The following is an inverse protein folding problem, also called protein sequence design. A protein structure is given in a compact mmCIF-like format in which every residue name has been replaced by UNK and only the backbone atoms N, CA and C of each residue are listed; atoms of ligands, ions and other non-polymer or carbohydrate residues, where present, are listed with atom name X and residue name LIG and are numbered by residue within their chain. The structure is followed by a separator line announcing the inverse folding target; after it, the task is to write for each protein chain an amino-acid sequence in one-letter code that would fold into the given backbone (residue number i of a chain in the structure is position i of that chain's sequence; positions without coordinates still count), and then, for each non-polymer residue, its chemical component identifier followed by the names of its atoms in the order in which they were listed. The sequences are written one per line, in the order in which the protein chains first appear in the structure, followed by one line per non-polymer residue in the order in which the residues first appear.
data_IF_491995422163
#
_entry.id   IF_491995422163
#
_cell.length_a   1.000
_cell.length_b   1.000
_cell.length_c   1.000
_cell.angle_alpha   90.00
_cell.angle_beta   90.00
_cell.angle_gamma   90.00
#
_symmetry.space_group_name_H-M   'P 1'
#
loop_
_entity.id
_entity.type
_entity.pdbx_description
1 polymer ?
#
# COMPACT_ATOMS: atom_id res chain seq x y z
N UNK A 1 -30.88 29.86 1.99
CA UNK A 1 -32.12 29.91 2.42
C UNK A 1 -32.14 29.46 0.78
N UNK A 2 -31.89 29.62 -0.14
CA UNK A 2 -32.04 29.14 -1.82
C UNK A 2 -31.57 27.65 -2.47
N UNK A 3 -30.72 27.15 -1.11
CA UNK A 3 -29.98 25.92 -1.35
C UNK A 3 -31.02 24.70 -0.62
N UNK A 4 -31.49 25.16 0.13
CA UNK A 4 -33.04 24.49 1.26
C UNK A 4 -33.54 24.46 0.15
N UNK A 5 -34.52 25.60 -0.23
CA UNK A 5 -35.90 25.48 -1.71
C UNK A 5 -35.21 24.39 -2.36
N UNK A 6 -34.00 24.72 -3.57
CA UNK A 6 -33.61 23.85 -4.53
C UNK A 6 -33.93 22.48 -3.86
N UNK A 7 -33.36 22.14 -2.82
CA UNK A 7 -33.55 20.58 -2.59
C UNK A 7 -34.88 20.12 -2.23
N UNK A 8 -35.70 20.84 -1.42
CA UNK A 8 -37.03 20.65 -1.38
C UNK A 8 -37.91 20.08 -2.83
N UNK A 9 -37.43 21.25 -3.51
CA UNK A 9 -38.06 21.07 -5.03
C UNK A 9 -37.60 19.33 -5.89
N UNK A 10 -35.99 19.24 -5.58
CA UNK A 10 -35.44 17.88 -6.04
C UNK A 10 -36.00 16.37 -5.38
N UNK A 11 -36.34 16.55 -4.25
CA UNK A 11 -37.15 15.49 -3.39
C UNK A 11 -38.14 15.54 -3.77
N UNK A 12 -39.22 16.90 -3.95
CA UNK A 12 -40.27 16.21 -4.24
C UNK A 12 -40.98 15.84 -5.43
N UNK A 13 -40.01 16.22 -6.45
CA UNK A 13 -39.50 15.71 -8.26
C UNK A 13 -39.24 14.04 -8.35
N UNK A 14 -38.74 13.73 -6.97
CA UNK A 14 -38.02 12.77 -7.38
C UNK A 14 -38.53 11.82 -5.89
N UNK A 15 -39.50 11.61 -5.86
CA UNK A 15 -39.69 11.00 -3.75
C UNK A 15 -39.59 9.61 -3.75
N UNK A 16 -39.70 9.05 -5.14
CA UNK A 16 -39.25 7.41 -4.42
C UNK A 16 -37.90 6.77 -5.11
N UNK A 17 -36.88 7.80 -5.55
CA UNK A 17 -35.33 7.95 -5.56
C UNK A 17 -34.72 8.01 -4.30
N UNK A 18 -35.47 8.91 -3.57
CA UNK A 18 -34.93 9.79 -2.26
C UNK A 18 -35.26 8.86 -1.23
N UNK A 19 -36.51 8.10 -0.74
CA UNK A 19 -36.81 6.92 -0.14
C UNK A 19 -35.90 5.79 -0.76
N UNK A 20 -35.98 5.26 -1.97
CA UNK A 20 -34.88 4.00 -1.81
C UNK A 20 -33.42 4.59 -1.35
N UNK A 21 -33.09 5.57 -1.74
CA UNK A 21 -31.80 6.20 -0.95
C UNK A 21 -31.46 5.87 0.71
N UNK A 22 -32.71 6.61 1.11
CA UNK A 22 -32.47 6.67 2.39
C UNK A 22 -32.42 5.02 3.12
N UNK A 23 -33.55 4.34 2.73
CA UNK A 23 -33.60 3.32 3.01
C UNK A 23 -31.93 2.02 2.59
N UNK A 24 -31.20 2.41 1.46
CA UNK A 24 -30.08 1.48 1.52
C UNK A 24 -29.07 2.29 2.25
N UNK A 25 -28.81 3.43 2.72
CA UNK A 25 -27.72 3.99 3.75
C UNK A 25 -28.21 4.08 5.05
N UNK A 26 -29.55 4.34 5.33
CA UNK A 26 -29.73 4.43 6.95
C UNK A 26 -29.15 2.81 8.02
N UNK A 27 -29.63 2.07 6.88
CA UNK A 27 -28.89 0.35 7.65
C UNK A 27 -27.41 0.15 7.58
N UNK A 28 -26.40 0.63 6.47
CA UNK A 28 -25.09 1.13 6.94
C UNK A 28 -25.07 1.71 8.19
N UNK A 29 -25.65 3.12 8.19
CA UNK A 29 -25.08 4.01 9.24
C UNK A 29 -25.46 3.76 11.15
N UNK A 30 -26.78 2.85 11.03
CA UNK A 30 -27.38 1.84 12.04
C UNK A 30 -26.42 0.65 12.38
N UNK A 31 -25.97 0.18 11.46
CA UNK A 31 -24.62 -0.75 11.73
C UNK A 31 -23.32 0.06 12.41
N UNK A 32 -23.32 0.61 11.84
CA UNK A 32 -21.84 1.94 11.62
C UNK A 32 -21.84 2.31 13.37
N UNK A 33 -22.86 2.70 13.65
CA UNK A 33 -23.21 3.69 14.97
C UNK A 33 -23.40 2.54 16.19
N UNK A 34 -24.33 2.01 15.99
CA UNK A 34 -24.87 0.70 16.94
C UNK A 34 -24.56 -0.24 17.08
N UNK A 35 -23.97 -1.32 16.14
CA UNK A 35 -23.33 -2.35 16.30
C UNK A 35 -21.97 -2.47 16.89
N UNK A 36 -21.20 -1.25 15.55
CA UNK A 36 -19.66 -1.36 15.47
C UNK A 36 -19.17 -0.22 16.99
N UNK A 37 -20.06 0.68 17.66
CA UNK A 37 -19.75 1.65 18.49
C UNK A 37 -19.13 2.68 17.98
N UNK A 38 -19.05 2.83 16.78
CA UNK A 38 -18.70 4.32 16.07
C UNK A 38 -19.65 5.29 15.84
N UNK A 39 -19.89 5.74 17.47
CA UNK A 39 -21.12 7.36 18.03
C UNK A 39 -20.63 8.16 18.01
N UNK A 40 -18.75 8.73 17.78
CA UNK A 40 -18.27 9.45 18.16
C UNK A 40 -17.27 9.48 17.27
N UNK A 41 -16.19 10.71 16.66
CA UNK A 41 -15.28 10.96 16.13
C UNK A 41 -14.15 11.15 17.34
N UNK A 42 -13.14 10.23 17.34
CA UNK A 42 -11.96 9.94 18.74
C UNK A 42 -11.24 11.38 17.80
N UNK A 43 -10.90 11.63 16.92
CA UNK A 43 -10.27 12.92 16.56
C UNK A 43 -10.22 13.66 16.11
N UNK A 44 -11.34 14.79 17.66
CA UNK A 44 -11.54 16.00 17.47
C UNK A 44 -10.57 17.16 17.08
N UNK A 45 -9.67 16.77 16.69
CA UNK A 45 -8.64 17.96 15.95
C UNK A 45 -9.08 18.95 14.58
N UNK A 46 -9.54 18.82 14.26
CA UNK A 46 -10.11 19.06 12.49
C UNK A 46 -11.11 18.27 11.74
N UNK A 47 -11.67 19.12 10.46
CA UNK A 47 -12.40 18.40 9.84
C UNK A 47 -11.50 17.55 8.90
N UNK A 48 -10.35 17.20 8.50
CA UNK A 48 -9.55 16.13 7.40
C UNK A 48 -9.49 15.28 8.74
N UNK A 49 -8.93 15.14 9.48
CA UNK A 49 -8.80 14.33 10.44
C UNK A 49 -10.22 13.62 10.55
N UNK A 50 -10.98 14.34 11.44
CA UNK A 50 -12.73 13.19 11.05
C UNK A 50 -13.20 13.03 10.15
N UNK A 51 -12.98 13.37 8.56
CA UNK A 51 -13.06 12.62 7.82
C UNK A 51 -12.56 11.26 7.71
N UNK A 52 -11.25 11.29 7.73
CA UNK A 52 -9.94 10.19 8.09
C UNK A 52 -10.71 9.32 8.23
N UNK A 53 -11.10 8.83 9.88
CA UNK A 53 -11.58 8.44 10.78
C UNK A 53 -13.02 7.77 10.69
N UNK A 54 -14.23 8.71 9.99
CA UNK A 54 -15.21 8.27 8.85
C UNK A 54 -14.93 7.42 7.77
N UNK A 55 -13.97 7.99 7.16
CA UNK A 55 -13.62 7.44 5.96
C UNK A 55 -13.24 6.09 5.82
N UNK A 56 -12.30 5.87 6.91
CA UNK A 56 -11.80 4.32 7.45
C UNK A 56 -13.10 3.68 7.73
N UNK A 57 -13.52 4.23 8.34
CA UNK A 57 -14.92 3.34 9.01
C UNK A 57 -16.15 3.02 8.29
N UNK A 58 -16.07 3.84 6.89
CA UNK A 58 -17.05 2.91 5.43
C UNK A 58 -16.12 2.31 4.70
N UNK A 59 -15.34 2.05 4.19
CA UNK A 59 -14.38 0.95 3.85
C UNK A 59 -14.35 -0.26 4.58
N UNK A 60 -14.17 0.04 5.42
CA UNK A 60 -14.15 -1.66 6.66
C UNK A 60 -15.14 -2.37 6.59
N UNK A 61 -16.47 -1.39 6.26
CA UNK A 61 -17.86 -1.67 6.19
C UNK A 61 -18.03 -2.35 5.12
N UNK A 62 -18.08 -1.20 3.81
CA UNK A 62 -18.05 -2.39 2.66
C UNK A 62 -17.23 -2.92 2.00
N UNK A 63 -16.46 -3.42 2.60
CA UNK A 63 -14.60 -4.42 2.40
C UNK A 63 -15.82 -5.66 3.25
N UNK A 64 -16.33 -5.74 4.34
CA UNK A 64 -16.89 -6.69 5.02
C UNK A 64 -18.45 -6.98 4.27
N UNK A 65 -19.28 -5.93 3.77
CA UNK A 65 -20.17 -6.07 2.79
C UNK A 65 -19.86 -7.01 1.87
N UNK A 66 -18.98 -7.04 1.36
CA UNK A 66 -17.86 -7.22 -0.16
C UNK A 66 -17.91 -8.70 0.09
N UNK A 67 -17.10 -9.17 1.42
CA UNK A 67 -17.23 -10.20 1.34
C UNK A 67 -18.09 -11.16 2.00
N UNK A 68 -18.61 -10.63 2.37
CA UNK A 68 -20.44 -11.51 2.42
C UNK A 68 -21.07 -11.47 2.13
N UNK A 69 -21.26 -10.80 0.41
CA UNK A 69 -21.94 -11.19 -0.68
C UNK A 69 -21.27 -11.97 -1.57
N UNK A 70 -20.27 -11.72 -1.92
CA UNK A 70 -19.01 -12.80 -2.24
C UNK A 70 -18.92 -13.91 -2.03
N UNK A 71 -18.90 -13.93 -0.75
CA UNK A 71 -18.33 -15.25 -0.15
C UNK A 71 -17.18 -15.90 -0.28
N UNK A 72 -16.85 -16.32 1.18
CA UNK A 72 -15.37 -17.34 1.59
C UNK A 72 -14.77 -18.08 0.15
N UNK A 73 -15.41 -18.67 -0.89
CA UNK A 73 -14.90 -19.48 -1.65
C UNK A 73 -14.84 -18.35 -3.13
N UNK A 74 -15.07 -17.69 -3.21
CA UNK A 74 -15.21 -16.56 -4.68
C UNK A 74 -13.89 -15.69 -4.15
N UNK A 75 -14.31 -15.20 -3.05
CA UNK A 75 -13.29 -14.47 -2.41
C UNK A 75 -11.22 -14.90 -2.57
N UNK A 76 -11.59 -16.25 -1.82
CA UNK A 76 -10.36 -17.21 -1.70
C UNK A 76 -9.85 -17.15 -3.24
N UNK A 77 -10.50 -17.48 -4.74
CA UNK A 77 -10.09 -17.35 -6.08
C UNK A 77 -9.55 -16.29 -6.34
N UNK A 78 -10.35 -15.20 -5.95
CA UNK A 78 -9.90 -13.65 -6.70
C UNK A 78 -8.78 -12.99 -5.68
N UNK A 79 -8.46 -13.29 -4.41
CA UNK A 79 -7.29 -13.29 -3.61
C UNK A 79 -6.03 -14.15 -4.39
N UNK A 80 -6.46 -15.47 -4.86
CA UNK A 80 -5.10 -16.28 -4.80
C UNK A 80 -4.68 -15.51 -6.68
N UNK A 81 -5.74 -15.33 -7.30
CA UNK A 81 -5.32 -14.44 -9.28
C UNK A 81 -4.55 -12.94 -8.58
N UNK A 82 -5.15 -12.13 -7.49
CA UNK A 82 -3.97 -11.36 -6.92
C UNK A 82 -2.72 -11.23 -6.56
N UNK A 83 -2.75 -12.45 -5.81
CA UNK A 83 -1.46 -12.67 -5.29
C UNK A 83 -0.55 -13.24 -6.64
N UNK A 84 -1.22 -13.98 -7.64
CA UNK A 84 0.26 -14.38 -8.94
C UNK A 84 0.01 -13.24 -9.64
N UNK A 85 -0.58 -12.19 -9.68
CA UNK A 85 -0.48 -10.99 -10.81
C UNK A 85 0.74 -10.12 -9.89
N UNK A 86 0.69 -9.59 -8.56
CA UNK A 86 1.41 -9.26 -7.64
C UNK A 86 2.98 -9.61 -7.94
N UNK A 87 2.37 -11.17 -7.10
CA UNK A 87 3.97 -11.46 -7.30
C UNK A 87 4.73 -11.55 -8.92
N UNK A 88 3.86 -11.86 -10.21
CA UNK A 88 4.43 -11.88 -11.32
C UNK A 88 5.30 -10.60 -11.87
N UNK A 89 4.57 -9.38 -10.79
CA UNK A 89 5.54 -7.97 -11.10
C UNK A 89 6.65 -7.66 -9.83
N UNK A 90 6.60 -8.19 -8.93
CA UNK A 90 7.45 -8.45 -7.99
C UNK A 90 9.17 -9.44 -8.56
N UNK A 91 8.99 -10.34 -8.84
CA UNK A 91 9.81 -11.11 -9.45
C UNK A 91 10.84 -10.36 -10.15
N UNK A 92 10.45 -10.11 -11.23
CA UNK A 92 11.54 -9.57 -11.99
C UNK A 92 12.59 -8.25 -10.89
N UNK A 93 11.57 -7.52 -10.49
CA UNK A 93 11.83 -6.19 -9.58
C UNK A 93 13.10 -7.16 -8.44
N UNK A 94 12.73 -8.37 -7.74
CA UNK A 94 13.66 -9.00 -6.74
C UNK A 94 15.13 -9.18 -7.66
N UNK A 95 14.43 -10.02 -8.76
CA UNK A 95 16.22 -10.70 -9.76
C UNK A 95 17.42 -9.42 -10.12
N UNK A 96 16.83 -8.28 -10.52
CA UNK A 96 17.44 -6.91 -10.33
C UNK A 96 18.35 -6.60 -9.56
N UNK A 97 17.33 -7.07 -8.22
CA UNK A 97 18.08 -6.32 -7.14
C UNK A 97 19.62 -7.38 -6.91
N UNK A 98 18.95 -8.59 -7.10
CA UNK A 98 19.90 -9.65 -6.35
C UNK A 98 20.93 -9.98 -7.81
N UNK A 99 20.93 -9.36 -8.66
CA UNK A 99 21.80 -9.27 -9.94
C UNK A 99 23.22 -7.45 -9.86
N UNK A 100 22.53 -6.78 -8.96
CA UNK A 100 23.12 -5.85 -8.30
C UNK A 100 24.13 -5.96 -7.63
N UNK A 101 23.42 -6.52 -6.51
CA UNK A 101 24.43 -7.34 -5.41
C UNK A 101 25.77 -8.01 -5.78
N UNK A 102 25.45 -8.89 -6.96
CA UNK A 102 26.60 -9.75 -7.51
C UNK A 102 27.21 -9.04 -8.01
N UNK A 103 27.37 -7.97 -8.63
CA UNK A 103 28.37 -7.80 -9.82
C UNK A 103 29.06 -6.34 -8.18
N UNK A 104 28.31 -5.68 -7.04
CA UNK A 104 28.75 -5.31 -6.36
C UNK A 104 30.33 -6.17 -5.46
N UNK A 105 29.65 -7.27 -5.31
CA UNK A 105 30.55 -8.82 -4.65
C UNK A 105 31.81 -9.00 -5.98
N UNK A 106 31.45 -8.88 -6.92
CA UNK A 106 32.32 -9.19 -7.92
C UNK A 106 33.50 -8.06 -7.85
N UNK A 107 32.92 -6.85 -7.65
CA UNK A 107 33.99 -5.28 -8.03
C UNK A 107 34.88 -5.42 -6.55
N UNK A 108 34.41 -5.78 -5.66
CA UNK A 108 35.14 -5.91 -4.52
C UNK A 108 36.20 -6.74 -4.57
N UNK A 109 36.10 -8.04 -4.80
CA UNK A 109 37.05 -9.38 -5.58
C UNK A 109 38.07 -8.65 -6.33
N UNK A 110 37.72 -8.00 -7.51
CA UNK A 110 38.84 -7.64 -8.29
C UNK A 110 39.36 -6.35 -7.75
N UNK A 111 38.84 -5.52 -7.01
CA UNK A 111 39.87 -4.25 -6.37
C UNK A 111 40.64 -5.06 -5.78
N UNK A 112 40.22 -6.06 -4.68
CA UNK A 112 41.45 -6.94 -3.58
C UNK A 112 42.32 -7.60 -4.48
N UNK A 113 42.29 -8.34 -5.68
CA UNK A 113 43.26 -8.73 -6.42
C UNK A 113 44.58 -7.45 -6.98
N UNK A 114 43.10 -6.60 -7.96
CA UNK A 114 44.44 -5.63 -8.27
C UNK A 114 44.88 -4.96 -6.98
N UNK A 115 44.82 -4.63 -6.03
CA UNK A 115 45.64 -3.89 -4.74
C UNK A 115 46.65 -4.99 -4.71
N UNK A 116 46.24 -6.43 -4.27
CA UNK A 116 47.23 -6.96 -3.95
C UNK A 116 48.56 -7.27 -5.02
N UNK A 117 47.83 -7.27 -6.38
CA UNK A 117 49.45 -6.79 -7.24
C UNK A 117 49.96 -5.66 -7.45
N UNK A 118 49.15 -4.70 -6.97
CA UNK A 118 50.10 -3.33 -6.56
C UNK A 118 51.22 -3.21 -5.56
N UNK A 119 50.79 -3.96 -5.07
CA UNK A 119 51.11 -3.90 -3.44
C UNK A 119 52.89 -4.69 -3.52
N UNK A 120 52.06 -6.10 -3.99
CA UNK A 120 53.48 -6.95 -4.42
C UNK A 120 54.76 -5.95 -5.28
N UNK A 121 54.17 -5.18 -6.52
CA UNK A 121 55.07 -4.97 -7.35
C UNK A 121 55.74 -3.59 -6.73
N UNK A 122 55.12 -2.31 -6.17
CA UNK A 122 55.80 -2.03 -5.50
C UNK A 122 56.50 -2.39 -4.06
N UNK A 123 56.59 -3.64 -3.38
CA UNK A 123 57.23 -4.34 -2.61
C UNK A 123 58.86 -4.53 -3.64
N UNK A 124 58.45 -5.31 -4.67
CA UNK A 124 59.21 -6.07 -5.67
C UNK A 124 60.08 -4.60 -6.40
N UNK A 125 59.71 -3.69 -6.36
CA UNK A 125 60.90 -2.47 -7.19
C UNK A 125 61.34 -1.90 -5.79
N UNK A 126 60.78 -1.78 -4.27
CA UNK A 126 61.43 -1.28 -3.30
C UNK A 126 62.82 -2.29 -3.07
N UNK A 127 62.31 -3.49 -2.91
CA UNK A 127 63.76 -4.53 -2.52
C UNK A 127 64.51 -4.27 -3.32
N UNK A 128 64.55 -3.48 -5.08
CA UNK A 128 65.42 -3.66 -6.10
C UNK A 128 66.48 -2.50 -5.68
N UNK A 129 65.57 -1.29 -5.23
CA UNK A 129 66.25 0.13 -4.96
C UNK A 129 66.88 -0.02 -4.11
N UNK A 130 66.59 -0.66 -2.56
CA UNK A 130 67.54 -0.64 -1.52
C UNK A 130 68.49 -1.68 -1.42
N UNK A 131 68.57 -2.68 -2.26
CA UNK A 131 69.75 -3.47 -2.42
C UNK A 131 69.27 -4.63 -1.49
N UNK A 132 68.44 -5.23 -1.70
CA UNK A 132 67.83 -6.43 -0.51
C UNK A 132 69.20 -7.09 0.13
N UNK A 133 68.87 -6.95 1.85
CA UNK A 133 70.07 -7.57 2.46
C UNK A 133 71.46 -7.29 1.78
#
# INVERSE_FOLDING_TARGET
TEVINKNKDRIENNRNYYRRRQAIVEHPYGTIKRQWGFSYISTKKGKERASSDVGFMFIAYNLRRIMNIVGKNALKKYLQVLILLVSGKYRPIRLKISLLKAIKYLHKILISYFEGCLNRLKFDQNLLSTGGF
#
